data_IF_454502615079
#
_entry.id   IF_454502615079
#
_cell.length_a   1.000
_cell.length_b   1.000
_cell.length_c   1.000
_cell.angle_alpha   90.00
_cell.angle_beta   90.00
_cell.angle_gamma   90.00
#
_symmetry.space_group_name_H-M   'P 1'
#
loop_
_entity.id
_entity.type
_entity.pdbx_description
1 polymer ?
#
# COMPACT_ATOMS: atom_id res chain seq x y z
N UNK A 1 36.22 -2.21 8.14
CA UNK A 1 34.90 -1.62 6.92
C UNK A 1 34.96 -2.63 5.99
N UNK A 2 33.98 -3.75 5.74
CA UNK A 2 34.17 -4.59 5.23
C UNK A 2 33.75 -4.25 3.58
N UNK A 3 34.01 -4.88 2.67
CA UNK A 3 33.28 -4.44 1.12
C UNK A 3 32.37 -4.71 1.18
N UNK A 4 31.59 -5.36 2.19
CA UNK A 4 30.04 -5.21 2.05
C UNK A 4 29.23 -4.38 2.54
N UNK A 5 30.09 -3.83 3.74
CA UNK A 5 29.44 -2.49 4.50
C UNK A 5 29.67 -1.50 3.52
N UNK A 6 30.49 -1.20 2.50
CA UNK A 6 30.97 0.06 1.43
C UNK A 6 29.64 -0.54 0.60
N UNK A 7 29.35 -1.46 0.07
CA UNK A 7 28.52 -1.82 -0.97
C UNK A 7 27.16 -1.47 -0.39
N UNK A 8 27.22 -1.67 0.99
CA UNK A 8 25.49 -1.54 1.36
C UNK A 8 25.30 -0.15 1.76
N UNK A 9 26.28 1.01 2.10
CA UNK A 9 25.90 2.24 1.82
C UNK A 9 26.06 2.77 1.04
N UNK A 10 26.58 2.30 -0.74
CA UNK A 10 26.28 2.60 -1.55
C UNK A 10 25.21 3.21 -1.94
N UNK A 11 24.63 1.24 -1.71
CA UNK A 11 22.89 1.08 -2.40
C UNK A 11 22.19 1.99 -1.71
N UNK A 12 22.15 2.09 -0.10
CA UNK A 12 21.06 2.95 0.65
C UNK A 12 21.32 4.67 -0.15
N UNK A 13 22.78 4.73 -0.58
CA UNK A 13 23.02 6.42 -0.76
C UNK A 13 22.25 6.69 -1.66
N UNK A 14 21.95 5.53 -3.12
CA UNK A 14 21.56 5.62 -4.63
C UNK A 14 20.06 6.41 -4.32
N UNK A 15 19.65 7.54 -5.08
CA UNK A 15 18.64 8.15 -5.50
C UNK A 15 17.79 6.79 -6.21
N UNK A 16 16.51 6.84 -5.86
CA UNK A 16 16.08 5.40 -6.05
C UNK A 16 14.48 5.86 -6.65
N UNK A 17 13.88 5.42 -8.04
CA UNK A 17 12.41 5.53 -7.87
C UNK A 17 11.70 3.54 -7.72
N UNK A 18 10.53 3.48 -7.01
CA UNK A 18 10.07 2.54 -6.70
C UNK A 18 8.90 2.52 -8.21
N UNK A 19 9.03 1.86 -8.73
CA UNK A 19 7.63 1.88 -9.95
C UNK A 19 6.78 0.24 -9.94
N UNK A 20 6.80 -0.29 -8.96
CA UNK A 20 6.04 -1.40 -8.48
C UNK A 20 5.92 -1.51 -7.02
N UNK A 21 5.21 -1.08 -6.27
CA UNK A 21 4.69 -1.55 -5.25
C UNK A 21 3.63 -1.25 -4.52
N UNK A 22 2.80 -2.14 -4.08
CA UNK A 22 1.48 -2.43 -3.88
C UNK A 22 1.16 -1.92 -2.61
N UNK A 23 0.57 -0.98 -2.21
CA UNK A 23 0.18 -0.10 -0.85
C UNK A 23 -0.21 -1.38 0.37
N UNK A 24 -0.63 -2.12 -0.07
CA UNK A 24 -1.99 -3.04 1.26
C UNK A 24 -0.19 -4.40 1.07
N UNK A 25 0.20 -4.60 0.18
CA UNK A 25 1.02 -5.49 0.39
C UNK A 25 2.87 -4.79 0.73
N UNK A 26 2.84 -3.36 1.14
CA UNK A 26 4.00 -3.00 1.43
C UNK A 26 3.33 -2.58 3.20
N UNK A 27 2.08 -3.11 3.82
CA UNK A 27 2.00 -2.48 5.42
C UNK A 27 2.92 -3.69 6.17
N UNK A 28 3.52 -2.92 7.28
CA UNK A 28 4.34 -3.65 7.82
C UNK A 28 3.48 -4.48 8.72
N UNK A 29 3.95 -5.85 9.54
CA UNK A 29 3.13 -6.59 10.28
C UNK A 29 2.20 -5.94 11.65
N UNK A 30 3.34 -4.96 12.42
CA UNK A 30 2.96 -4.17 13.77
C UNK A 30 2.33 -2.94 12.86
N UNK A 31 2.19 -2.43 12.12
CA UNK A 31 1.06 -1.39 11.50
C UNK A 31 -0.10 -2.37 11.32
N UNK A 32 -0.15 -3.60 10.54
CA UNK A 32 -0.94 -4.63 10.42
C UNK A 32 -1.81 -4.86 11.58
N UNK A 33 -1.19 -5.26 12.64
CA UNK A 33 -1.92 -5.28 13.94
C UNK A 33 -2.63 -3.78 14.36
N UNK A 34 -1.91 -2.94 14.51
CA UNK A 34 -2.32 -1.69 14.97
C UNK A 34 -4.34 -1.38 13.73
N UNK A 35 -4.18 -1.52 12.81
CA UNK A 35 -5.13 -0.98 11.70
C UNK A 35 -6.35 -2.48 12.31
N UNK A 36 -5.83 -3.67 12.30
CA UNK A 36 -6.61 -4.92 12.47
C UNK A 36 -7.05 -4.40 13.75
N UNK A 37 -6.62 -4.09 15.08
CA UNK A 37 -7.10 -3.28 16.47
C UNK A 37 -8.45 -2.21 16.48
N UNK A 38 -7.82 -1.52 15.24
CA UNK A 38 -8.75 -0.50 14.81
C UNK A 38 -10.50 -0.90 14.96
N UNK A 39 -10.58 -2.01 13.76
CA UNK A 39 -11.70 -2.57 13.50
C UNK A 39 -11.95 -3.65 13.77
N UNK A 40 -11.43 -4.31 14.20
CA UNK A 40 -11.92 -5.78 15.05
C UNK A 40 -11.32 -6.89 13.96
N UNK A 41 -10.72 -6.47 13.32
CA UNK A 41 -10.59 -7.59 12.17
C UNK A 41 -9.41 -9.05 12.46
N UNK A 42 -9.57 -10.19 12.35
CA UNK A 42 -8.80 -11.20 12.65
C UNK A 42 -7.81 -11.17 11.46
N UNK A 43 -6.18 -11.09 12.19
CA UNK A 43 -5.15 -11.51 11.13
C UNK A 43 -4.82 -12.99 11.29
N UNK A 44 -4.56 -13.32 10.04
CA UNK A 44 -3.74 -14.67 10.41
C UNK A 44 -2.83 -15.05 10.88
N UNK A 45 -2.77 -15.59 12.10
CA UNK A 45 -1.75 -15.91 13.35
C UNK A 45 -2.09 -15.26 14.35
N UNK A 46 -3.13 -14.35 14.38
CA UNK A 46 -3.46 -13.31 15.26
C UNK A 46 -3.53 -14.28 16.77
N UNK A 47 -4.22 -15.56 16.91
CA UNK A 47 -3.72 -16.45 17.90
C UNK A 47 -2.14 -16.32 18.66
N UNK A 48 -0.97 -16.35 18.03
CA UNK A 48 -0.05 -15.94 18.20
C UNK A 48 0.46 -14.58 18.75
N UNK A 49 -0.29 -13.98 18.94
CA UNK A 49 -0.26 -12.23 19.12
C UNK A 49 0.82 -11.44 18.11
N UNK A 50 1.38 -10.49 18.15
CA UNK A 50 2.32 -9.62 17.20
C UNK A 50 3.07 -10.91 16.61
N UNK A 51 3.90 -11.08 17.43
CA UNK A 51 4.84 -12.25 16.67
C UNK A 51 4.49 -13.54 15.44
N UNK A 52 2.98 -13.83 15.84
CA UNK A 52 2.13 -15.09 15.38
C UNK A 52 1.72 -14.02 14.06
N UNK A 53 1.32 -13.11 14.21
CA UNK A 53 0.62 -11.90 13.00
C UNK A 53 2.64 -12.08 12.16
N UNK A 54 3.00 -11.96 12.69
CA UNK A 54 5.01 -11.95 11.91
C UNK A 54 5.03 -12.74 10.94
N UNK A 55 5.07 -14.09 12.20
CA UNK A 55 5.39 -15.21 11.40
C UNK A 55 4.33 -15.55 10.00
N UNK A 56 3.00 -15.14 10.27
CA UNK A 56 2.15 -15.41 9.08
C UNK A 56 2.28 -14.60 7.85
N UNK A 57 3.24 -13.42 7.55
CA UNK A 57 3.79 -12.82 6.52
C UNK A 57 5.08 -13.47 5.91
N UNK A 58 5.33 -14.89 6.36
CA UNK A 58 6.08 -15.92 5.64
C UNK A 58 5.49 -16.72 4.36
N UNK A 59 5.54 -16.39 3.72
CA UNK A 59 4.30 -17.54 2.32
C UNK A 59 4.85 -18.55 2.10
N UNK A 60 3.84 -19.56 1.75
CA UNK A 60 4.47 -20.98 1.28
C UNK A 60 4.06 -20.97 -0.25
N UNK A 61 3.17 -20.04 -0.22
CA UNK A 61 2.87 -20.20 -1.66
C UNK A 61 1.90 -18.85 -2.18
N UNK A 62 1.26 -18.26 -3.24
CA UNK A 62 0.40 -17.60 -3.70
C UNK A 62 -0.60 -17.39 -2.99
N UNK A 63 -1.45 -18.48 -2.52
CA UNK A 63 -2.35 -18.55 -1.89
C UNK A 63 -2.75 -18.25 -0.25
N UNK A 64 -1.38 -18.59 0.24
CA UNK A 64 -1.27 -17.96 1.43
C UNK A 64 -0.87 -16.52 1.58
N UNK A 65 -0.10 -16.26 0.63
CA UNK A 65 -0.01 -14.29 0.28
C UNK A 65 -1.16 -14.16 0.41
N UNK A 66 -2.32 -14.60 -0.60
CA UNK A 66 -3.59 -13.37 -0.83
C UNK A 66 -4.47 -13.29 -0.10
N UNK A 67 -4.15 -14.83 1.25
CA UNK A 67 -5.04 -14.61 2.36
C UNK A 67 -4.56 -13.60 3.10
N UNK A 68 -3.43 -13.84 3.63
CA UNK A 68 -2.72 -12.38 4.16
C UNK A 68 -2.99 -11.21 3.86
N UNK A 69 -2.95 -10.88 2.75
CA UNK A 69 -2.98 -9.80 1.63
C UNK A 69 -4.81 -9.15 1.97
N UNK A 70 -5.36 -10.07 1.85
CA UNK A 70 -6.50 -9.77 1.59
C UNK A 70 -6.99 -9.24 3.47
N UNK A 71 -6.86 -10.06 4.14
CA UNK A 71 -6.93 -9.95 5.84
C UNK A 71 -6.83 -8.53 5.52
N UNK A 72 -5.50 -8.34 5.55
CA UNK A 72 -4.67 -6.53 5.72
C UNK A 72 -5.86 -5.30 5.06
N UNK A 73 -5.78 -5.64 3.80
CA UNK A 73 -6.81 -4.81 2.87
C UNK A 73 -8.27 -4.74 3.27
N UNK A 74 -8.74 -5.90 4.36
CA UNK A 74 -10.22 -5.52 4.64
C UNK A 74 -9.74 -4.27 6.37
N UNK A 75 -8.61 -4.26 6.44
CA UNK A 75 -8.35 -3.01 7.61
C UNK A 75 -8.47 -1.83 7.10
N UNK A 76 -8.03 -1.51 5.88
CA UNK A 76 -8.29 -0.31 5.40
C UNK A 76 -9.83 0.41 5.01
N UNK A 77 -10.47 0.93 6.25
CA UNK A 77 -11.25 1.54 5.93
C UNK A 77 -12.19 2.79 6.37
N UNK A 78 -10.68 3.42 7.04
CA UNK A 78 -11.25 4.91 7.13
C UNK A 78 -10.05 6.13 6.72
N UNK A 79 -10.10 7.03 6.34
CA UNK A 79 -9.18 8.13 5.48
C UNK A 79 -7.88 8.21 6.51
N UNK A 80 -8.37 7.49 8.06
CA UNK A 80 -6.92 7.89 8.26
C UNK A 80 -5.97 6.40 8.38
N UNK A 81 -6.84 5.80 8.13
CA UNK A 81 -6.24 4.11 8.20
C UNK A 81 -4.99 4.12 6.71
N UNK A 82 -5.51 4.54 5.48
CA UNK A 82 -4.89 4.80 4.67
C UNK A 82 -3.98 5.77 4.26
N UNK A 83 -3.76 6.89 5.27
CA UNK A 83 -2.80 7.85 5.39
C UNK A 83 -1.83 7.36 6.08
N UNK A 84 -2.38 6.55 7.18
CA UNK A 84 -0.96 6.32 8.09
C UNK A 84 -0.44 4.72 7.39
N UNK A 85 -1.17 4.05 6.23
CA UNK A 85 -0.23 3.35 5.75
C UNK A 85 0.64 3.75 4.54
N UNK A 86 0.28 4.96 3.94
CA UNK A 86 1.20 5.82 2.79
C UNK A 86 2.34 6.39 3.81
N UNK A 87 2.03 6.73 4.73
CA UNK A 87 2.94 8.01 5.61
C UNK A 87 4.23 6.56 6.39
N UNK A 88 3.92 5.50 6.91
CA UNK A 88 4.15 4.54 7.30
C UNK A 88 5.54 4.36 6.32
N UNK A 89 4.95 3.95 5.27
CA UNK A 89 5.50 3.32 3.73
C UNK A 89 6.54 4.25 3.39
N UNK A 90 5.66 5.65 3.45
CA UNK A 90 7.12 6.52 2.83
C UNK A 90 8.26 7.08 3.53
N UNK A 91 8.06 6.76 5.30
CA UNK A 91 8.83 6.86 6.14
C UNK A 91 10.17 5.71 5.50
N UNK A 92 9.53 4.22 5.18
CA UNK A 92 10.58 3.38 5.03
C UNK A 92 11.11 3.86 3.50
N UNK A 93 10.54 3.85 2.73
CA UNK A 93 10.83 4.60 1.16
C UNK A 93 12.15 5.34 1.16
N UNK A 94 11.63 7.15 2.21
CA UNK A 94 13.01 7.88 2.28
C UNK A 94 14.04 7.16 3.02
N UNK A 95 13.81 6.25 4.32
CA UNK A 95 15.03 5.79 4.71
C UNK A 95 15.89 4.85 3.74
N UNK A 96 15.72 4.57 2.42
CA UNK A 96 16.11 3.90 1.46
C UNK A 96 16.43 4.89 0.11
N UNK A 97 16.22 6.21 0.59
CA UNK A 97 16.40 7.21 -0.53
C UNK A 97 15.84 7.01 -1.94
N UNK A 98 14.64 6.36 -1.76
CA UNK A 98 13.69 7.01 -2.50
C UNK A 98 13.25 7.97 -2.85
N UNK A 99 12.77 8.28 -3.86
CA UNK A 99 12.25 9.90 -4.31
C UNK A 99 11.07 10.04 -4.79
N UNK A 100 10.81 8.84 -5.36
CA UNK A 100 9.63 8.90 -5.74
C UNK A 100 8.90 7.18 -5.91
N UNK A 101 7.85 7.15 -5.99
CA UNK A 101 7.35 5.80 -6.19
C UNK A 101 5.95 5.64 -6.56
N UNK A 102 5.74 4.58 -7.86
CA UNK A 102 4.55 4.67 -8.35
C UNK A 102 3.66 3.39 -7.67
N UNK A 103 2.80 4.37 -6.57
CA UNK A 103 2.04 3.26 -6.01
C UNK A 103 0.70 2.56 -6.37
N UNK A 104 1.00 1.75 -6.64
CA UNK A 104 -0.45 0.44 -6.85
C UNK A 104 -1.41 0.15 -5.71
N UNK A 105 -3.04 0.87 -6.02
CA UNK A 105 -4.02 0.41 -5.30
C UNK A 105 -4.71 -0.07 -5.73
N UNK A 106 -5.73 -1.43 -5.39
CA UNK A 106 -6.95 -2.13 -5.94
C UNK A 106 -7.77 -1.91 -5.03
N UNK A 107 -8.75 -0.05 -6.12
CA UNK A 107 -9.77 0.46 -5.37
C UNK A 107 -10.66 -0.17 -5.24
N UNK A 108 -11.46 -1.38 -6.23
CA UNK A 108 -12.85 -1.98 -6.46
C UNK A 108 -12.42 -3.49 -5.30
N UNK A 109 -11.55 -3.82 -4.73
CA UNK A 109 -11.91 -4.59 -3.52
C UNK A 109 -11.91 -3.65 -2.88
N UNK A 110 -11.35 -2.67 -2.53
CA UNK A 110 -12.06 -1.66 -0.71
C UNK A 110 -13.24 -1.46 -0.92
N UNK A 111 -13.66 -1.38 -1.86
CA UNK A 111 -15.36 -0.94 -2.46
C UNK A 111 -16.05 -2.34 -2.15
N UNK A 112 -15.71 -3.49 -2.36
CA UNK A 112 -16.09 -4.59 -2.25
C UNK A 112 -15.99 -4.88 -0.75
N UNK A 113 -14.83 -4.33 -0.10
CA UNK A 113 -14.73 -4.32 1.59
C UNK A 113 -15.80 -3.69 2.52
N UNK A 114 -16.60 -2.85 1.61
CA UNK A 114 -17.46 -1.80 2.07
C UNK A 114 -16.88 -0.67 2.52
N UNK A 115 -16.23 -0.30 1.91
CA UNK A 115 -15.16 1.57 1.82
C UNK A 115 -16.26 2.29 0.81
N UNK A 116 -16.03 3.43 1.25
CA UNK A 116 -16.94 4.96 -0.07
C UNK A 116 -15.79 4.84 -0.73
N UNK A 117 -15.75 5.27 -1.96
CA UNK A 117 -14.73 6.02 -3.40
C UNK A 117 -14.45 7.04 -2.43
N UNK A 118 -15.25 7.92 -1.87
CA UNK A 118 -14.84 8.82 -1.09
C UNK A 118 -13.73 8.96 0.08
N UNK A 119 -13.95 7.84 0.68
CA UNK A 119 -13.06 7.51 1.73
C UNK A 119 -11.82 7.27 1.33
N UNK A 120 -11.73 6.82 0.13
CA UNK A 120 -10.42 6.39 -0.85
C UNK A 120 -9.62 7.73 -1.34
N UNK A 121 -10.75 8.47 -1.96
CA UNK A 121 -10.39 9.16 -2.55
C UNK A 121 -9.48 9.87 -1.73
N UNK A 122 -9.99 10.52 -0.45
CA UNK A 122 -9.43 11.36 0.17
C UNK A 122 -8.19 10.85 1.12
N UNK A 123 -8.34 9.59 1.51
CA UNK A 123 -7.16 8.96 2.21
C UNK A 123 -5.92 8.79 1.69
N UNK A 124 -5.94 8.13 0.37
CA UNK A 124 -4.68 8.59 -0.70
C UNK A 124 -4.18 9.80 -1.10
N UNK A 125 -5.21 10.96 -0.73
CA UNK A 125 -4.30 11.97 -1.08
C UNK A 125 -4.30 12.65 0.02
N UNK A 126 -4.02 12.37 1.00
CA UNK A 126 -3.56 12.82 2.55
C UNK A 126 -2.64 12.14 2.39
N UNK A 127 -2.75 10.98 2.10
CA UNK A 127 -1.37 10.39 2.27
C UNK A 127 -0.50 10.10 1.50
N UNK A 128 -0.47 11.05 0.33
CA UNK A 128 0.28 11.91 -0.61
C UNK A 128 0.74 12.74 -0.31
N UNK A 129 0.15 13.93 0.36
CA UNK A 129 0.62 14.77 1.35
C UNK A 129 1.35 14.58 2.27
N UNK A 130 1.41 13.59 2.89
CA UNK A 130 2.60 13.26 3.96
C UNK A 130 3.18 12.27 3.57
N UNK A 131 3.62 11.71 2.75
CA UNK A 131 5.00 11.14 2.20
C UNK A 131 5.37 12.28 1.40
N UNK A 132 4.85 13.23 0.69
CA UNK A 132 5.25 14.62 -0.24
C UNK A 132 6.33 15.22 1.11
N UNK A 133 5.80 15.55 2.15
CA UNK A 133 6.24 16.23 3.43
C UNK A 133 7.80 14.99 4.24
N UNK A 134 8.16 13.47 3.92
CA UNK A 134 9.17 12.75 4.01
C UNK A 134 9.79 12.88 2.48
N UNK A 135 10.07 13.74 1.76
CA UNK A 135 10.42 13.85 0.45
C UNK A 135 10.59 13.04 -0.42
N UNK A 136 9.46 12.18 -0.90
CA UNK A 136 9.04 11.09 -1.38
C UNK A 136 7.72 11.20 -1.85
N UNK A 137 8.04 11.77 -3.50
CA UNK A 137 6.88 12.04 -4.80
C UNK A 137 5.64 10.62 -4.60
N UNK A 138 4.38 11.11 -4.70
CA UNK A 138 3.55 9.78 -5.15
C UNK A 138 2.77 9.93 -6.26
N UNK A 139 2.44 8.94 -7.07
CA UNK A 139 1.69 8.84 -8.38
C UNK A 139 0.82 7.79 -8.36
N UNK A 140 -0.25 7.59 -8.68
CA UNK A 140 -1.11 6.42 -8.13
C UNK A 140 -1.20 5.60 -9.65
N UNK A 141 -0.94 4.25 -9.44
CA UNK A 141 -1.34 2.77 -10.62
C UNK A 141 -2.67 2.53 -10.02
N UNK A 142 -3.60 2.49 -10.56
CA UNK A 142 -4.88 2.22 -9.91
C UNK A 142 -5.00 0.59 -10.50
N UNK A 143 -4.83 -0.63 -9.94
CA UNK A 143 -4.91 -2.06 -11.30
C UNK A 143 -6.14 -2.69 -11.04
N UNK A 144 -6.41 -3.29 -11.87
CA UNK A 144 -7.83 -4.47 -12.17
C UNK A 144 -7.32 -5.80 -11.76
N UNK A 145 -7.94 -6.62 -11.04
CA UNK A 145 -7.55 -8.15 -10.40
C UNK A 145 -8.19 -8.95 -11.82
N UNK A 146 -7.10 -9.23 -12.57
CA UNK A 146 -7.07 -10.11 -13.84
C UNK A 146 -8.29 -11.26 -13.84
N UNK A 147 -8.55 -11.66 -12.92
CA UNK A 147 -9.89 -12.28 -12.68
C UNK A 147 -11.07 -12.24 -12.50
N UNK A 148 -11.13 -10.36 -12.56
CA UNK A 148 -12.62 -9.50 -12.47
C UNK A 148 -12.41 -8.53 -13.20
N UNK A 149 -13.01 -9.17 -14.33
CA UNK A 149 -12.71 -8.44 -15.84
C UNK A 149 -14.01 -7.12 -15.54
N UNK A 150 -14.99 -7.35 -14.63
CA UNK A 150 -16.33 -6.19 -14.23
C UNK A 150 -15.84 -5.22 -13.33
N UNK A 151 -14.66 -5.37 -12.95
CA UNK A 151 -13.76 -4.10 -11.85
C UNK A 151 -12.99 -3.52 -12.88
N UNK A 152 -12.94 -3.36 -14.31
CA UNK A 152 -11.88 -2.51 -15.54
C UNK A 152 -12.67 -1.06 -15.60
N UNK A 153 -13.78 -1.16 -15.59
CA UNK A 153 -15.03 0.03 -15.74
C UNK A 153 -14.83 0.91 -14.16
N UNK A 154 -15.03 0.42 -13.24
CA UNK A 154 -15.10 1.10 -11.83
C UNK A 154 -13.88 1.39 -11.54
N UNK A 155 -12.97 0.83 -11.79
CA UNK A 155 -11.37 1.17 -11.92
C UNK A 155 -10.89 2.48 -12.46
N UNK A 156 -11.20 2.30 -13.63
CA UNK A 156 -11.16 3.36 -14.92
C UNK A 156 -11.78 5.02 -14.05
N UNK A 157 -13.23 4.96 -13.45
CA UNK A 157 -13.84 5.93 -13.44
C UNK A 157 -13.18 6.61 -12.05
N UNK A 158 -12.72 5.28 -11.25
CA UNK A 158 -11.92 6.18 -9.85
C UNK A 158 -10.45 6.80 -10.00
N UNK A 159 -10.01 6.38 -11.03
CA UNK A 159 -8.86 6.61 -11.24
C UNK A 159 -9.07 8.22 -11.79
N UNK A 160 -10.06 8.51 -12.86
CA UNK A 160 -10.76 9.71 -13.24
C UNK A 160 -11.05 10.24 -12.15
N UNK A 161 -12.16 9.98 -11.32
CA UNK A 161 -12.16 11.02 -10.08
C UNK A 161 -10.71 11.23 -9.40
N UNK A 162 -10.07 10.47 -9.18
CA UNK A 162 -8.77 10.92 -8.36
C UNK A 162 -7.93 12.55 -9.47
N UNK A 163 -8.19 11.60 -10.88
CA UNK A 163 -7.24 12.61 -11.87
C UNK A 163 -7.98 14.05 -11.68
N UNK A 164 -8.84 13.77 -11.51
CA UNK A 164 -9.92 15.26 -11.77
C UNK A 164 -9.56 16.25 -10.46
N UNK A 165 -9.38 15.58 -9.14
CA UNK A 165 -9.35 16.24 -7.63
C UNK A 165 -7.87 16.93 -7.44
N UNK A 166 -7.22 15.72 -8.48
CA UNK A 166 -5.39 16.27 -7.91
C UNK A 166 -4.83 15.68 -9.42
N UNK A 167 -5.21 17.19 -10.29
CA UNK A 167 -3.87 16.69 -11.81
C UNK A 167 -2.28 16.41 -11.15
N UNK A 168 -2.05 14.67 -11.81
CA UNK A 168 -1.14 14.56 -11.89
C UNK A 168 -0.64 13.29 -10.67
N UNK A 169 -1.81 13.18 -9.47
CA UNK A 169 -1.82 11.89 -8.50
C UNK A 169 -1.99 10.62 -8.69
N UNK A 170 -2.58 10.68 -10.98
CA UNK A 170 -2.61 8.97 -11.31
C UNK A 170 -1.36 9.17 -12.46
N UNK A 171 -0.75 7.95 -11.99
CA UNK A 171 0.47 7.96 -13.31
C UNK A 171 -0.19 6.94 -14.02
N UNK A 172 -1.37 5.76 -13.93
CA UNK A 172 -2.04 5.39 -14.83
C UNK A 172 -2.80 3.99 -14.73
N UNK A 173 -3.04 2.79 -15.39
CA UNK A 173 -3.98 1.80 -14.70
C UNK A 173 -2.89 0.71 -14.80
N UNK A 174 -2.91 -0.26 -13.84
CA UNK A 174 -2.45 -1.75 -13.61
C UNK A 174 -3.26 -2.94 -14.12
N UNK A 175 -2.51 -4.21 -14.33
CA UNK A 175 -3.49 -4.97 -13.91
C UNK A 175 -2.35 -6.29 -13.07
N UNK A 176 -3.09 -6.51 -12.16
CA UNK A 176 -2.75 -7.68 -10.89
C UNK A 176 -2.86 -9.57 -11.41
#
# INVERSE_FOLDING_TARGET
>A
MTDDDALRRFVIALPKAELHLHLEGSIAPELACTLAARHGVRLPGDEGGPQGVRAAFRFADFGTFIRTYLAVSSCLRTVADLRDAIDALAERLSAQNVRHAELTFTPVTHLGLGTTADTLVRGLLEGREAAAARGVSIAFVFDIVRSFLDQAEPTLEFALAVQRRAPGAVAGLGLA
#
